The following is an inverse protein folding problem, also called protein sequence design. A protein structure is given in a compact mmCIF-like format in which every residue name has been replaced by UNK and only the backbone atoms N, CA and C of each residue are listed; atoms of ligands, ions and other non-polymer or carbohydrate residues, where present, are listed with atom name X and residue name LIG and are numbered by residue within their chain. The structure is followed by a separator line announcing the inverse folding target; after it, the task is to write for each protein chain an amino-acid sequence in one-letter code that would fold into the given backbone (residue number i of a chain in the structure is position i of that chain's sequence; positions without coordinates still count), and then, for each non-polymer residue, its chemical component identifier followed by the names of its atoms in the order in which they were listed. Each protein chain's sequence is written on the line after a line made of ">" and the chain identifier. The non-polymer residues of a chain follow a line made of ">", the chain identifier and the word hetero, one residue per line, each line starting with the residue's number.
data_IF_926345923213
#
_entry.id   IF_926345923213
#
_cell.length_a   1.000
_cell.length_b   1.000
_cell.length_c   1.000
_cell.angle_alpha   90.00
_cell.angle_beta   90.00
_cell.angle_gamma   90.00
#
_symmetry.space_group_name_H-M   'P 1'
#
loop_
_entity.id
_entity.type
_entity.pdbx_description
1 polymer ?
#
# COMPACT_ATOMS: atom_id res chain seq x y z
N UNK A 1 18.53 -9.28 -24.81
CA UNK A 1 17.31 -10.01 -25.38
C UNK A 1 16.02 -9.55 -24.70
N UNK A 2 14.98 -8.27 -25.55
CA UNK A 2 13.83 -7.77 -25.55
C UNK A 2 13.56 -6.06 -24.90
N UNK A 3 14.12 -5.53 -25.75
CA UNK A 3 13.49 -4.78 -26.15
C UNK A 3 12.83 -3.47 -25.16
N UNK A 4 13.33 -2.73 -24.78
CA UNK A 4 13.37 -1.02 -25.61
C UNK A 4 12.05 -0.05 -25.29
N UNK A 5 11.98 0.79 -24.76
CA UNK A 5 11.34 1.47 -25.24
C UNK A 5 12.26 3.02 -24.50
N UNK A 6 12.70 3.54 -25.43
CA UNK A 6 13.71 5.24 -25.26
C UNK A 6 12.62 5.98 -25.45
N UNK A 7 12.64 6.78 -24.26
CA UNK A 7 11.87 8.00 -24.12
C UNK A 7 13.23 9.05 -24.58
N UNK A 8 13.91 9.21 -25.35
CA UNK A 8 14.69 9.96 -25.56
C UNK A 8 13.96 10.85 -26.71
N UNK A 9 13.16 12.17 -26.74
CA UNK A 9 12.28 13.04 -27.31
C UNK A 9 12.83 14.26 -26.68
N UNK A 10 14.31 14.85 -26.70
CA UNK A 10 14.84 16.22 -26.24
C UNK A 10 14.03 16.44 -27.77
N UNK A 11 12.95 17.79 -27.51
CA UNK A 11 12.98 18.75 -28.37
C UNK A 11 13.31 19.26 -29.89
N UNK A 12 12.15 20.21 -30.03
CA UNK A 12 12.68 20.85 -31.54
C UNK A 12 11.42 21.93 -30.88
N UNK A 13 11.33 22.79 -30.69
CA UNK A 13 10.56 24.62 -31.58
C UNK A 13 9.48 24.86 -30.74
N UNK A 14 9.37 26.41 -30.82
CA UNK A 14 8.53 27.31 -29.85
C UNK A 14 8.20 27.23 -28.20
N UNK A 15 9.01 28.36 -27.95
CA UNK A 15 8.42 29.01 -26.37
C UNK A 15 7.20 29.22 -26.34
N UNK A 16 6.14 28.38 -25.28
CA UNK A 16 5.26 28.50 -24.15
C UNK A 16 5.61 27.96 -23.12
N UNK A 17 6.22 28.95 -22.01
CA UNK A 17 6.87 28.66 -20.63
C UNK A 17 5.36 27.83 -20.22
N UNK A 18 5.67 26.51 -20.76
CA UNK A 18 4.55 25.75 -19.45
C UNK A 18 5.54 25.22 -18.24
N UNK A 19 5.57 26.34 -17.12
CA UNK A 19 6.15 26.14 -16.04
C UNK A 19 5.08 24.34 -15.62
N UNK A 20 6.54 23.09 -15.88
CA UNK A 20 5.94 22.05 -14.62
C UNK A 20 6.32 22.42 -13.94
N UNK A 21 5.61 22.85 -12.57
CA UNK A 21 5.78 22.53 -11.95
C UNK A 21 5.97 21.41 -11.19
N UNK A 22 6.77 20.90 -11.17
CA UNK A 22 7.10 19.10 -10.38
C UNK A 22 7.43 19.51 -8.87
N UNK A 23 5.72 19.38 -8.77
CA UNK A 23 5.28 18.68 -7.73
C UNK A 23 6.53 18.19 -6.72
N UNK A 24 7.30 18.51 -5.98
CA UNK A 24 8.55 18.37 -5.35
C UNK A 24 7.24 17.05 -4.36
N UNK A 25 7.25 16.07 -4.28
CA UNK A 25 6.52 14.91 -3.51
C UNK A 25 7.29 15.55 -2.14
N UNK A 26 7.17 16.08 -1.04
CA UNK A 26 7.63 16.35 -0.02
C UNK A 26 8.69 15.43 0.64
N UNK A 27 9.48 14.60 0.83
CA UNK A 27 10.40 13.92 1.17
C UNK A 27 9.69 13.68 2.86
N UNK A 28 8.63 12.95 2.94
CA UNK A 28 8.13 12.66 3.89
C UNK A 28 8.78 11.10 3.97
N UNK A 29 8.77 10.44 5.07
CA UNK A 29 9.68 9.03 5.06
C UNK A 29 8.09 8.13 4.25
N UNK A 30 9.49 6.80 3.91
CA UNK A 30 8.48 5.50 3.38
C UNK A 30 7.18 5.14 4.29
N UNK A 31 6.03 5.62 3.49
CA UNK A 31 4.63 4.93 3.58
C UNK A 31 4.51 4.00 4.79
N UNK A 32 4.08 4.04 5.96
CA UNK A 32 4.51 2.45 6.80
C UNK A 32 3.33 2.17 7.49
N UNK A 33 3.32 0.76 8.03
CA UNK A 33 1.98 0.35 8.02
C UNK A 33 2.58 -1.12 8.78
N UNK A 34 1.56 -0.69 10.41
CA UNK A 34 2.45 -1.67 11.29
C UNK A 34 1.01 -1.88 12.40
N UNK A 35 1.00 -3.01 13.08
CA UNK A 35 0.51 -3.73 14.00
C UNK A 35 1.10 -3.88 15.38
N UNK A 36 0.47 -2.91 16.84
CA UNK A 36 0.78 -3.64 17.74
C UNK A 36 0.68 -5.11 18.34
N UNK A 37 -0.12 -6.02 17.59
CA UNK A 37 -0.44 -7.39 17.89
C UNK A 37 0.54 -8.19 16.81
N UNK A 38 0.79 -8.16 16.49
CA UNK A 38 1.72 -8.71 15.55
C UNK A 38 2.94 -7.70 14.65
N UNK A 39 4.38 -8.87 14.34
CA UNK A 39 5.43 -8.42 13.41
C UNK A 39 4.93 -8.67 11.89
N UNK A 40 5.28 -7.62 11.41
CA UNK A 40 5.47 -8.36 9.91
C UNK A 40 6.12 -9.90 9.78
N UNK A 41 5.50 -10.49 8.71
CA UNK A 41 5.41 -11.80 8.38
C UNK A 41 5.72 -12.75 9.50
N UNK A 42 4.61 -12.48 10.98
CA UNK A 42 4.74 -13.33 11.95
C UNK A 42 3.29 -13.53 11.87
N UNK A 43 2.94 -14.44 12.98
CA UNK A 43 1.56 -14.98 13.01
C UNK A 43 0.68 -13.59 13.79
N UNK A 44 -0.21 -13.71 12.90
CA UNK A 44 -1.24 -13.33 13.86
C UNK A 44 -2.15 -13.64 14.87
N UNK A 45 -1.83 -13.26 16.13
CA UNK A 45 -2.70 -13.62 17.70
C UNK A 45 -4.32 -13.95 16.73
N UNK A 46 -4.56 -15.50 17.01
CA UNK A 46 -5.80 -16.43 17.35
C UNK A 46 -7.20 -15.08 17.40
N UNK A 47 -6.76 -14.32 18.19
CA UNK A 47 -7.98 -13.35 18.53
C UNK A 47 -9.03 -12.94 17.18
N UNK A 48 -8.14 -12.69 16.48
CA UNK A 48 -8.41 -11.82 14.65
C UNK A 48 -8.76 -12.27 14.13
N UNK A 49 -8.95 -14.05 14.16
CA UNK A 49 -9.15 -14.87 13.14
C UNK A 49 -10.75 -15.29 12.90
N UNK A 50 -11.44 -15.59 12.30
CA UNK A 50 -12.89 -15.91 11.87
C UNK A 50 -13.08 -16.60 13.53
N UNK A 51 -14.83 -17.03 13.96
CA UNK A 51 -14.81 -17.42 15.02
C UNK A 51 -14.93 -19.08 14.95
N UNK A 52 -14.76 -19.91 13.77
CA UNK A 52 -14.41 -20.91 13.73
C UNK A 52 -12.51 -21.67 13.74
N UNK A 53 -12.07 -20.52 14.13
CA UNK A 53 -10.78 -20.60 14.62
C UNK A 53 -10.91 -20.69 16.31
N UNK A 54 -9.97 -21.95 17.03
CA UNK A 54 -9.70 -22.00 18.56
C UNK A 54 -9.50 -20.67 18.93
N UNK A 55 -9.99 -19.74 19.72
CA UNK A 55 -9.90 -18.58 20.66
C UNK A 55 -10.41 -17.43 19.67
N UNK A 56 -10.79 -17.33 18.08
CA UNK A 56 -11.17 -16.31 17.05
C UNK A 56 -12.49 -15.54 17.92
N UNK A 57 -12.40 -14.13 17.56
CA UNK A 57 -13.20 -13.56 18.46
C UNK A 57 -14.13 -12.87 16.65
N UNK A 58 -13.72 -13.09 15.72
CA UNK A 58 -13.94 -11.96 14.45
C UNK A 58 -13.79 -10.36 14.29
N UNK A 59 -12.76 -9.92 14.94
CA UNK A 59 -12.05 -8.54 15.18
C UNK A 59 -10.99 -8.22 14.70
N UNK A 60 -10.83 -6.84 14.10
CA UNK A 60 -10.19 -6.68 13.31
C UNK A 60 -8.54 -6.47 13.93
N UNK A 61 -7.49 -6.37 13.62
CA UNK A 61 -6.33 -6.11 13.82
C UNK A 61 -5.81 -4.56 14.51
N UNK A 62 -5.39 -4.16 15.45
CA UNK A 62 -5.13 -2.82 15.39
C UNK A 62 -4.12 -1.99 14.40
N UNK A 63 -4.31 -1.32 13.65
CA UNK A 63 -3.54 -0.96 12.72
C UNK A 63 -2.92 0.65 12.97
N UNK A 64 -1.55 0.68 12.58
CA UNK A 64 -0.92 1.95 12.91
C UNK A 64 -0.39 2.16 11.34
N UNK A 65 -1.02 3.47 10.58
CA UNK A 65 0.42 4.15 9.59
C UNK A 65 0.70 5.08 9.93
N UNK A 66 2.16 5.35 9.04
CA UNK A 66 2.73 7.06 9.48
C UNK A 66 3.08 7.02 7.62
N UNK A 67 3.45 8.38 7.71
CA UNK A 67 4.19 9.21 6.50
C UNK A 67 3.36 8.92 5.75
N UNK A 68 2.17 9.26 5.54
CA UNK A 68 1.21 9.39 4.39
C UNK A 68 2.03 10.56 3.14
N UNK A 69 1.30 10.06 1.88
CA UNK A 69 2.40 11.02 0.92
C UNK A 69 0.99 11.96 0.82
N UNK A 70 1.96 13.25 0.57
CA UNK A 70 1.46 14.21 0.66
C UNK A 70 0.81 14.14 -1.02
N UNK A 71 -0.25 14.49 -1.78
CA UNK A 71 -1.46 15.07 -0.61
C UNK A 71 -2.41 14.33 -0.40
N UNK A 72 -2.30 13.24 -0.32
CA UNK A 72 -3.52 11.91 0.30
C UNK A 72 -4.13 12.46 0.94
N UNK A 73 -5.65 12.49 0.16
CA UNK A 73 -7.22 12.47 0.93
C UNK A 73 -8.06 12.25 1.33
N UNK A 74 -7.69 10.23 1.29
CA UNK A 74 -8.22 9.47 1.91
C UNK A 74 -7.26 8.29 1.58
N UNK A 75 -8.03 7.18 2.47
CA UNK A 75 -6.90 6.41 2.60
C UNK A 75 -7.81 4.83 2.45
N UNK A 76 -7.43 3.97 1.75
CA UNK A 76 -8.88 2.60 1.78
C UNK A 76 -7.35 1.49 1.93
N UNK A 77 -7.92 0.10 2.75
CA UNK A 77 -7.40 -0.65 3.08
C UNK A 77 -7.96 -2.24 3.02
N UNK A 78 -6.95 -3.03 1.94
CA UNK A 78 -7.36 -4.00 2.05
C UNK A 78 -6.91 -5.19 2.66
N UNK A 79 -7.53 -6.25 3.36
CA UNK A 79 -7.29 -7.29 4.13
C UNK A 79 -7.17 -8.78 2.65
N UNK A 80 -6.06 -9.49 2.04
CA UNK A 80 -6.17 -10.47 1.55
C UNK A 80 -5.15 -11.22 1.69
N UNK A 81 -6.26 -12.60 1.13
CA UNK A 81 -5.46 -13.55 1.92
C UNK A 81 -4.86 -13.97 0.53
N UNK A 82 -3.79 -14.15 0.04
CA UNK A 82 -3.06 -14.49 -1.16
C UNK A 82 -2.51 -16.40 -0.87
N UNK A 83 -3.57 -17.16 0.24
CA UNK A 83 -2.66 -18.33 -0.07
C UNK A 83 -3.71 -19.19 -0.93
N UNK A 84 -3.05 -19.97 -1.96
CA UNK A 84 -3.34 -20.94 -3.01
C UNK A 84 -5.19 -21.42 -2.82
N UNK A 85 -4.88 -21.93 -1.38
CA UNK A 85 -6.44 -22.17 -1.38
C UNK A 85 -7.65 -21.12 -0.97
N UNK A 86 -7.21 -20.06 -0.38
CA UNK A 86 -8.18 -18.65 -0.13
C UNK A 86 -8.05 -18.26 -1.59
N UNK A 87 -7.36 -18.19 -2.70
CA UNK A 87 -7.38 -17.70 -3.66
C UNK A 87 -7.70 -15.75 -3.52
N UNK A 88 -6.98 -15.37 -3.23
CA UNK A 88 -7.32 -13.74 -3.12
C UNK A 88 -8.28 -13.59 -2.36
N UNK A 89 -8.74 -14.31 -1.47
CA UNK A 89 -9.68 -14.03 -0.28
C UNK A 89 -9.81 -12.26 0.30
N UNK A 90 -10.68 -11.75 -0.30
CA UNK A 90 -10.65 -10.43 0.85
C UNK A 90 -11.80 -10.33 1.94
N UNK A 91 -10.60 -10.58 2.98
CA UNK A 91 -11.18 -10.09 4.44
C UNK A 91 -12.15 -8.69 4.50
N UNK A 92 -11.14 -8.16 4.35
CA UNK A 92 -11.89 -6.89 4.66
C UNK A 92 -11.29 -5.93 3.51
N UNK A 93 -12.34 -4.68 3.59
CA UNK A 93 -11.93 -3.53 2.56
C UNK A 93 -12.43 -2.48 2.66
#
# INVERSE_FOLDING_TARGET
>A
MMLELFWDSIVTSLATGFLLTQATVAAGGKFNLSSSAFVEGKAIPAQYANTGVSGGKNVSPPLNWANAPDPAKSFALACVDRHPIANNWVHWL
#
